data_IF_912520787254
#
_entry.id   IF_912520787254
#
_cell.length_a   1.000
_cell.length_b   1.000
_cell.length_c   1.000
_cell.angle_alpha   90.00
_cell.angle_beta   90.00
_cell.angle_gamma   90.00
#
_symmetry.space_group_name_H-M   'P 1'
#
loop_
_entity.id
_entity.type
_entity.pdbx_description
1 polymer ?
#
# COMPACT_ATOMS: atom_id res chain seq x y z
N UNK A 1 9.53 20.82 -9.63
CA UNK A 1 8.58 19.73 -10.45
C UNK A 1 7.06 21.08 -10.35
N UNK A 2 6.69 21.55 -11.49
CA UNK A 2 6.19 23.15 -11.86
C UNK A 2 4.27 22.37 -10.95
N UNK A 3 4.40 20.86 -10.51
CA UNK A 3 3.40 20.53 -9.55
C UNK A 3 3.33 20.16 -8.67
N UNK A 4 4.84 19.99 -8.13
CA UNK A 4 4.60 19.80 -6.84
C UNK A 4 4.89 20.96 -5.98
N UNK A 5 3.91 20.99 -4.55
CA UNK A 5 3.78 21.72 -3.27
C UNK A 5 5.19 22.43 -3.26
N UNK A 6 5.13 23.29 -2.92
CA UNK A 6 6.88 24.42 -2.19
C UNK A 6 7.71 23.39 -1.19
N UNK A 7 6.64 22.61 -0.65
CA UNK A 7 7.59 21.22 0.16
C UNK A 7 7.68 20.15 -0.78
N UNK A 8 7.75 20.19 -1.88
CA UNK A 8 8.37 18.97 -2.94
C UNK A 8 7.20 17.95 -2.87
N UNK A 9 5.99 18.26 -2.73
CA UNK A 9 4.61 16.53 -2.49
C UNK A 9 3.85 17.10 -3.67
N UNK A 10 3.52 16.48 -3.94
CA UNK A 10 2.17 16.01 -4.83
C UNK A 10 1.18 15.62 -3.81
N UNK A 11 0.24 16.78 -3.68
CA UNK A 11 -1.24 16.94 -2.83
C UNK A 11 -2.39 15.86 -3.88
N UNK A 12 -2.63 15.18 -3.79
CA UNK A 12 -3.76 13.80 -4.24
C UNK A 12 -4.77 13.33 -3.24
N UNK A 13 -5.15 14.57 -2.53
CA UNK A 13 -5.91 14.01 -1.05
C UNK A 13 -7.48 13.74 -1.48
N UNK A 14 -7.62 14.45 -2.15
CA UNK A 14 -8.99 14.54 -2.72
C UNK A 14 -9.27 13.53 -3.58
N UNK A 15 -10.54 12.58 -3.69
CA UNK A 15 -11.54 11.43 -4.65
C UNK A 15 -11.18 12.92 -6.11
N UNK A 16 -10.85 12.00 -7.15
CA UNK A 16 -10.63 12.28 -8.55
C UNK A 16 -11.91 12.33 -9.29
N UNK A 17 -12.22 13.66 -9.41
CA UNK A 17 -13.52 13.85 -10.56
C UNK A 17 -12.63 14.47 -12.23
N UNK A 18 -12.98 14.20 -13.32
CA UNK A 18 -12.29 15.03 -14.31
C UNK A 18 -13.22 16.25 -14.48
N UNK A 19 -12.38 17.50 -14.17
CA UNK A 19 -12.79 18.67 -14.49
C UNK A 19 -13.69 18.70 -15.36
N UNK A 20 -14.32 19.99 -15.94
CA UNK A 20 -15.19 20.33 -17.02
C UNK A 20 -15.41 21.49 -16.91
N UNK A 21 -14.97 22.54 -17.75
CA UNK A 21 -15.21 23.98 -17.58
C UNK A 21 -14.80 24.61 -18.33
N UNK A 22 -15.02 26.51 -18.64
CA UNK A 22 -14.24 26.57 -19.81
C UNK A 22 -13.13 27.85 -19.27
N UNK A 23 -12.59 27.79 -19.94
CA UNK A 23 -11.05 28.56 -19.77
C UNK A 23 -10.03 27.93 -18.75
N UNK A 24 -8.69 28.58 -18.49
CA UNK A 24 -7.55 27.62 -18.02
C UNK A 24 -8.47 27.08 -16.92
N UNK A 25 -7.42 25.57 -16.32
CA UNK A 25 -7.51 25.13 -15.12
C UNK A 25 -7.31 25.87 -13.38
N UNK A 26 -8.11 26.99 -13.53
CA UNK A 26 -7.72 27.83 -12.17
C UNK A 26 -8.97 27.69 -11.10
N UNK A 27 -9.02 28.23 -10.04
CA UNK A 27 -10.19 28.39 -9.04
C UNK A 27 -11.26 29.35 -9.60
N UNK A 28 -10.97 30.15 -10.29
CA UNK A 28 -11.53 31.32 -10.77
C UNK A 28 -12.43 30.74 -11.76
N UNK A 29 -11.89 29.96 -12.64
CA UNK A 29 -12.54 29.57 -14.18
C UNK A 29 -13.67 28.06 -13.24
N UNK A 30 -13.89 27.93 -11.95
CA UNK A 30 -14.08 26.84 -11.42
C UNK A 30 -13.69 25.36 -11.69
N UNK A 31 -12.40 25.25 -11.60
CA UNK A 31 -11.80 24.02 -11.85
C UNK A 31 -12.08 23.12 -10.69
N UNK A 32 -12.21 22.05 -10.88
CA UNK A 32 -12.59 21.15 -9.77
C UNK A 32 -11.38 20.30 -9.07
N UNK A 33 -10.23 20.06 -10.13
CA UNK A 33 -9.07 19.39 -10.01
C UNK A 33 -8.14 20.25 -9.07
N UNK A 34 -8.21 22.10 -9.02
CA UNK A 34 -7.59 22.73 -8.55
C UNK A 34 -8.12 22.67 -7.65
N UNK A 35 -9.19 22.61 -7.46
CA UNK A 35 -9.68 23.18 -5.82
C UNK A 35 -10.10 21.83 -5.07
N UNK A 36 -9.64 20.68 -5.25
CA UNK A 36 -9.57 19.53 -4.11
C UNK A 36 -7.72 19.45 -4.36
N UNK A 37 -7.37 20.48 -5.10
CA UNK A 37 -5.38 19.96 -5.27
C UNK A 37 -4.85 18.95 -6.05
N UNK A 38 -5.81 18.46 -6.58
CA UNK A 38 -5.32 17.11 -7.75
C UNK A 38 -5.13 18.06 -9.08
N UNK A 39 -4.21 16.84 -9.71
CA UNK A 39 -3.76 17.48 -11.53
C UNK A 39 -4.82 16.77 -12.09
N UNK A 40 -4.46 17.62 -13.28
CA UNK A 40 -5.38 16.79 -14.16
C UNK A 40 -5.11 15.43 -15.10
N UNK A 41 -5.96 15.08 -15.12
CA UNK A 41 -5.67 13.42 -16.00
C UNK A 41 -6.12 13.43 -17.26
N UNK A 42 -5.53 12.39 -18.36
CA UNK A 42 -6.38 12.35 -20.06
C UNK A 42 -7.93 12.51 -19.80
N UNK A 43 -8.93 12.31 -18.72
CA UNK A 43 -9.91 12.12 -18.56
C UNK A 43 -10.51 13.59 -18.25
N UNK A 44 -9.93 14.61 -17.67
CA UNK A 44 -10.64 15.70 -17.99
C UNK A 44 -10.44 16.62 -19.57
N UNK A 45 -11.74 17.42 -18.98
CA UNK A 45 -12.23 18.30 -20.54
C UNK A 45 -11.56 19.04 -20.54
N UNK A 46 -10.46 19.43 -20.11
CA UNK A 46 -9.64 20.78 -19.91
C UNK A 46 -8.67 20.77 -21.39
N UNK A 47 -8.55 22.02 -21.87
CA UNK A 47 -7.30 21.82 -22.59
C UNK A 47 -6.03 20.75 -23.25
N UNK A 48 -5.80 20.42 -23.53
CA UNK A 48 -4.63 19.48 -23.95
C UNK A 48 -2.77 20.02 -23.27
N UNK A 49 -3.06 21.53 -23.46
CA UNK A 49 -1.83 22.27 -22.76
C UNK A 49 -2.34 22.82 -21.85
N UNK A 50 -2.76 22.55 -20.76
CA UNK A 50 -3.45 22.51 -19.07
C UNK A 50 -2.24 22.38 -18.71
N UNK A 51 -1.78 23.35 -18.00
CA UNK A 51 -0.49 23.54 -17.23
C UNK A 51 -0.44 22.66 -15.69
N UNK A 52 -1.69 22.43 -15.61
CA UNK A 52 -1.98 21.54 -14.12
C UNK A 52 -2.25 19.93 -14.51
N UNK A 53 -1.96 19.87 -16.27
CA UNK A 53 -2.00 18.10 -16.11
C UNK A 53 -1.10 17.19 -16.12
N UNK A 54 -1.23 16.43 -15.60
CA UNK A 54 0.20 15.64 -15.13
C UNK A 54 0.74 15.08 -16.59
N UNK A 55 1.94 15.22 -16.65
CA UNK A 55 2.26 14.81 -18.20
C UNK A 55 3.27 13.79 -18.35
N UNK A 56 3.08 12.62 -17.45
CA UNK A 56 3.33 11.68 -17.29
C UNK A 56 5.29 11.20 -16.82
N UNK A 57 6.06 10.32 -18.01
CA UNK A 57 7.66 10.18 -17.14
C UNK A 57 7.89 10.25 -18.63
N UNK A 58 9.32 10.57 -18.76
CA UNK A 58 10.31 10.54 -19.70
C UNK A 58 11.46 9.51 -19.49
N UNK A 59 11.18 8.19 -18.56
CA UNK A 59 12.36 7.58 -17.69
C UNK A 59 12.40 6.09 -19.26
N UNK A 60 13.83 6.38 -19.34
CA UNK A 60 13.96 4.98 -20.12
C UNK A 60 13.22 3.31 -19.62
N UNK A 61 13.15 2.86 -20.02
CA UNK A 61 12.44 1.35 -19.47
C UNK A 61 12.95 0.51 -18.46
N UNK A 62 11.63 0.07 -17.86
CA UNK A 62 12.68 -0.34 -16.30
C UNK A 62 12.60 0.50 -15.06
N UNK A 63 12.99 2.07 -15.53
CA UNK A 63 13.21 2.36 -14.73
C UNK A 63 12.70 3.39 -13.66
N UNK A 64 11.05 2.83 -14.10
CA UNK A 64 9.98 4.10 -13.23
C UNK A 64 9.95 3.11 -11.62
N UNK A 65 11.08 2.92 -10.50
CA UNK A 65 11.03 2.18 -9.57
C UNK A 65 11.36 3.05 -8.16
N UNK A 66 11.83 4.15 -8.29
CA UNK A 66 12.43 5.26 -7.62
C UNK A 66 11.83 6.81 -7.66
N UNK A 67 12.04 7.73 -6.89
CA UNK A 67 11.97 8.91 -6.79
C UNK A 67 11.82 9.73 -8.00
N UNK A 68 13.15 9.11 -8.99
CA UNK A 68 14.38 9.92 -10.77
C UNK A 68 12.57 9.75 -11.33
N UNK A 69 11.57 9.20 -10.85
CA UNK A 69 10.32 8.64 -12.02
C UNK A 69 9.64 9.71 -11.61
N UNK A 70 9.01 10.44 -12.09
CA UNK A 70 7.59 11.45 -11.86
C UNK A 70 6.65 10.61 -11.41
N UNK A 71 6.26 9.95 -12.07
CA UNK A 71 4.94 9.03 -11.48
C UNK A 71 5.36 8.54 -10.72
N UNK A 72 6.29 7.88 -10.23
CA UNK A 72 6.52 7.15 -8.78
C UNK A 72 6.80 8.14 -7.92
N UNK A 73 7.15 9.44 -7.91
CA UNK A 73 7.44 10.50 -6.91
C UNK A 73 5.73 10.99 -6.45
N UNK A 74 5.22 11.17 -7.67
CA UNK A 74 3.80 11.62 -7.20
C UNK A 74 2.54 10.55 -6.80
N UNK A 75 3.34 9.07 -6.49
CA UNK A 75 2.71 8.20 -5.92
C UNK A 75 1.45 7.72 -7.18
N UNK A 76 1.88 7.99 -8.10
CA UNK A 76 1.12 7.41 -9.32
C UNK A 76 1.64 6.05 -10.33
N UNK A 77 0.56 5.33 -10.72
CA UNK A 77 1.34 4.30 -11.87
C UNK A 77 1.37 5.15 -13.12
N UNK A 78 2.20 4.48 -13.83
CA UNK A 78 2.42 4.76 -15.33
C UNK A 78 1.55 4.69 -15.95
N UNK A 79 0.93 5.62 -16.32
CA UNK A 79 -0.44 5.59 -17.72
C UNK A 79 -0.05 5.38 -18.69
N UNK A 80 -0.14 4.71 -19.48
CA UNK A 80 -0.13 3.93 -21.07
C UNK A 80 -0.84 5.02 -22.11
N UNK A 81 -1.09 5.44 -21.90
CA UNK A 81 -1.37 6.71 -22.80
C UNK A 81 -0.87 7.88 -22.63
N UNK A 82 -0.03 8.21 -21.51
CA UNK A 82 0.65 9.48 -21.17
C UNK A 82 2.00 8.93 -21.47
N UNK A 83 2.42 8.06 -20.85
CA UNK A 83 4.23 7.58 -20.81
C UNK A 83 4.86 6.78 -21.69
N UNK A 84 5.40 7.91 -22.37
CA UNK A 84 5.51 7.19 -24.23
C UNK A 84 6.88 6.18 -23.99
N UNK A 85 7.71 6.99 -22.87
CA UNK A 85 9.44 6.71 -23.17
C UNK A 85 9.69 5.10 -22.57
N UNK A 86 9.12 5.08 -21.42
CA UNK A 86 8.97 4.33 -19.81
C UNK A 86 8.76 2.51 -20.30
N UNK A 87 8.20 2.55 -21.89
CA UNK A 87 6.93 0.89 -22.23
C UNK A 87 6.20 0.35 -21.11
N UNK A 88 5.27 1.24 -20.85
CA UNK A 88 4.43 0.58 -19.54
C UNK A 88 3.27 0.16 -20.41
N UNK A 89 3.40 0.62 -21.60
CA UNK A 89 2.43 -0.60 -22.67
C UNK A 89 2.83 -1.70 -22.94
N UNK A 90 4.19 -2.08 -22.78
CA UNK A 90 4.54 -2.89 -23.46
C UNK A 90 5.04 -4.40 -22.51
N UNK A 91 4.90 -5.66 -23.03
CA UNK A 91 5.70 -6.40 -22.37
C UNK A 91 7.19 -6.98 -23.03
N UNK A 92 8.05 -7.64 -22.00
CA UNK A 92 9.14 -8.25 -22.55
C UNK A 92 8.78 -9.60 -23.52
N UNK A 93 10.18 -10.00 -24.03
CA UNK A 93 9.94 -11.14 -24.86
C UNK A 93 9.68 -12.25 -23.68
N UNK A 94 9.79 -12.20 -22.49
CA UNK A 94 9.16 -13.43 -21.31
C UNK A 94 7.45 -13.03 -20.85
N UNK A 95 7.07 -11.92 -21.55
CA UNK A 95 5.68 -11.76 -20.95
C UNK A 95 5.67 -10.82 -19.80
N UNK A 96 6.87 -9.86 -19.25
CA UNK A 96 6.93 -9.35 -17.68
C UNK A 96 6.60 -8.24 -18.43
N UNK A 97 5.91 -7.40 -17.24
CA UNK A 97 5.89 -5.81 -18.31
C UNK A 97 7.40 -5.19 -18.22
N UNK A 98 7.64 -4.50 -18.72
CA UNK A 98 8.91 -3.82 -19.14
C UNK A 98 8.91 -2.68 -17.77
N UNK A 99 7.96 -1.70 -17.78
CA UNK A 99 7.63 -1.21 -16.66
C UNK A 99 7.64 -1.36 -15.25
N UNK A 100 8.11 -1.46 -14.39
CA UNK A 100 7.88 -1.38 -13.29
C UNK A 100 6.82 -0.69 -12.07
N UNK A 101 6.07 0.28 -12.43
CA UNK A 101 5.41 1.21 -12.37
C UNK A 101 4.05 0.68 -12.36
N UNK A 102 3.64 -0.26 -12.88
CA UNK A 102 2.27 -0.93 -13.68
C UNK A 102 1.61 -1.81 -12.77
N UNK A 103 1.94 -2.23 -11.49
CA UNK A 103 1.48 -3.58 -11.17
C UNK A 103 0.28 -3.81 -10.66
N UNK A 104 -0.48 -2.97 -9.71
CA UNK A 104 -1.66 -2.85 -9.37
C UNK A 104 -2.62 -2.45 -10.64
N UNK A 105 -2.50 -1.45 -11.90
CA UNK A 105 -3.55 -2.21 -12.80
C UNK A 105 -3.48 -2.77 -13.69
N UNK A 106 -2.01 -3.88 -13.85
CA UNK A 106 -1.94 -4.72 -14.20
C UNK A 106 -1.92 -6.45 -13.31
N UNK A 107 -2.83 -5.98 -12.14
CA UNK A 107 -3.04 -7.37 -11.11
C UNK A 107 -0.92 -7.81 -11.09
N UNK A 108 -0.23 -7.53 -11.12
CA UNK A 108 0.79 -8.45 -10.97
C UNK A 108 1.39 -8.84 -9.16
N UNK A 109 -0.16 -9.19 -8.57
CA UNK A 109 0.45 -9.30 -7.20
C UNK A 109 1.04 -10.66 -6.82
N UNK A 110 2.11 -10.60 -5.81
CA UNK A 110 2.70 -11.50 -5.63
C UNK A 110 1.97 -12.90 -5.20
N UNK A 111 2.08 -14.29 -5.29
CA UNK A 111 1.57 -15.52 -3.90
C UNK A 111 1.87 -15.22 -2.50
N UNK A 112 0.38 -15.28 -2.17
CA UNK A 112 0.33 -15.10 -0.73
C UNK A 112 -0.61 -16.00 -0.22
N UNK A 113 -0.33 -17.16 0.94
CA UNK A 113 -0.89 -17.57 1.56
C UNK A 113 -1.64 -17.34 2.78
N UNK A 114 -3.18 -17.84 3.34
CA UNK A 114 -2.87 -17.57 4.69
C UNK A 114 -2.77 -18.95 5.85
N UNK A 115 -2.16 -18.15 6.92
CA UNK A 115 -1.91 -19.80 8.12
C UNK A 115 -1.78 -18.66 9.53
N UNK A 116 -2.18 -19.31 10.42
CA UNK A 116 -2.34 -19.32 11.57
C UNK A 116 -1.20 -18.11 11.57
N UNK A 117 -0.85 -17.39 12.77
CA UNK A 117 -0.06 -16.29 13.02
C UNK A 117 0.99 -16.33 14.03
N UNK A 118 2.04 -16.37 14.01
CA UNK A 118 3.13 -16.74 15.36
C UNK A 118 2.31 -15.41 16.37
N UNK A 119 1.58 -14.32 15.83
CA UNK A 119 1.19 -13.25 16.87
C UNK A 119 -0.15 -13.03 17.24
N UNK A 120 -1.08 -13.41 16.21
CA UNK A 120 -2.83 -13.32 16.88
C UNK A 120 -3.09 -14.23 15.79
N UNK A 121 -4.15 -14.91 16.32
CA UNK A 121 -5.28 -15.19 14.59
C UNK A 121 -4.64 -15.53 13.12
N UNK A 122 -5.11 -15.23 12.43
CA UNK A 122 -4.24 -15.39 10.78
C UNK A 122 -3.47 -14.58 10.59
N UNK A 123 -2.75 -15.22 9.83
CA UNK A 123 -1.14 -14.11 9.30
C UNK A 123 -1.27 -14.41 7.75
N UNK A 124 -0.91 -13.39 6.94
CA UNK A 124 -0.35 -13.38 5.91
C UNK A 124 0.72 -13.80 5.35
N UNK A 125 1.18 -15.09 4.75
CA UNK A 125 3.00 -15.35 4.66
C UNK A 125 2.97 -15.05 2.29
N UNK A 126 4.28 -15.08 2.32
CA UNK A 126 5.47 -14.96 1.51
C UNK A 126 4.89 -16.67 0.49
N UNK A 127 4.59 -16.56 -0.45
CA UNK A 127 4.49 -18.35 -1.01
C UNK A 127 5.73 -18.21 -2.17
N UNK A 128 6.19 -17.15 -2.09
CA UNK A 128 7.69 -16.83 -3.43
C UNK A 128 8.54 -15.65 -2.56
N UNK A 129 9.92 -15.76 -3.18
CA UNK A 129 10.93 -14.92 -2.69
C UNK A 129 10.13 -13.26 -3.22
N UNK A 130 10.54 -12.05 -2.28
CA UNK A 130 9.64 -11.13 -2.99
C UNK A 130 11.10 -10.14 -2.46
N UNK A 131 11.81 -9.09 -3.78
CA UNK A 131 12.73 -8.32 -3.69
C UNK A 131 12.11 -6.79 -2.51
N UNK A 132 13.64 -6.40 -1.75
CA UNK A 132 13.11 -5.41 -1.53
C UNK A 132 12.40 -4.34 -2.93
N UNK A 133 11.19 -3.21 -1.93
CA UNK A 133 10.40 -2.27 -3.29
C UNK A 133 9.29 -2.94 -4.44
N UNK A 134 9.83 -4.34 -4.13
CA UNK A 134 8.73 -5.31 -5.11
C UNK A 134 7.39 -5.17 -4.57
N UNK A 135 5.82 -4.71 -5.68
CA UNK A 135 4.74 -4.73 -4.61
C UNK A 135 4.45 -6.19 -4.78
N UNK A 136 3.68 -6.00 -3.20
CA UNK A 136 3.35 -7.57 -3.10
C UNK A 136 1.67 -7.57 -3.76
N UNK A 137 0.87 -7.23 -3.13
CA UNK A 137 -0.60 -6.84 -3.52
C UNK A 137 -1.36 -5.63 -2.83
N UNK A 138 -2.41 -5.42 -3.99
CA UNK A 138 -3.41 -4.57 -3.84
C UNK A 138 -4.46 -4.88 -2.21
N UNK A 139 -4.12 -3.97 -1.20
CA UNK A 139 -5.22 -3.73 -0.89
C UNK A 139 -6.33 -4.03 -0.64
N UNK A 140 -7.20 -4.68 -1.03
CA UNK A 140 -8.51 -4.49 -1.69
C UNK A 140 -10.01 -4.74 -0.87
N UNK A 141 -10.92 -3.98 -0.79
CA UNK A 141 -12.06 -4.24 0.17
C UNK A 141 -12.94 -3.65 -0.64
N UNK A 142 -14.41 -2.90 0.06
CA UNK A 142 -15.15 -2.34 -0.06
C UNK A 142 -14.81 -1.28 -0.04
N UNK A 143 -15.39 0.60 -1.36
CA UNK A 143 -14.74 1.36 -1.07
C UNK A 143 -15.97 2.59 -0.55
N UNK A 144 -15.81 2.94 0.69
CA UNK A 144 -16.94 3.18 1.35
C UNK A 144 -16.59 5.05 1.69
N UNK A 145 -17.95 5.76 2.24
CA UNK A 145 -17.65 6.83 2.47
C UNK A 145 -16.79 7.23 3.91
N UNK A 146 -16.37 7.90 4.21
CA UNK A 146 -15.87 8.57 6.05
C UNK A 146 -17.23 8.51 6.71
N UNK A 147 -18.71 8.57 6.69
CA UNK A 147 -19.30 8.72 7.29
C UNK A 147 -19.82 7.05 7.81
N UNK A 148 -19.81 6.24 6.25
CA UNK A 148 -20.17 4.83 6.96
C UNK A 148 -19.05 4.30 6.96
N UNK A 149 -17.65 4.32 7.29
CA UNK A 149 -16.35 4.52 8.31
C UNK A 149 -16.58 4.11 9.47
N UNK A 150 -16.99 5.10 10.03
CA UNK A 150 -17.19 6.04 11.50
C UNK A 150 -18.83 5.18 11.65
N UNK A 151 -19.16 4.75 11.32
CA UNK A 151 -20.58 4.24 11.41
C UNK A 151 -20.12 2.68 11.66
N UNK A 152 -19.41 2.13 10.48
CA UNK A 152 -18.83 0.80 11.14
C UNK A 152 -18.03 -0.04 11.85
N UNK A 153 -17.44 1.24 12.40
CA UNK A 153 -16.25 1.52 13.24
C UNK A 153 -16.65 1.86 14.73
N UNK A 154 -17.91 1.58 14.85
CA UNK A 154 -18.18 1.76 16.21
C UNK A 154 -18.57 0.41 16.66
N UNK A 155 -19.06 -0.42 15.47
CA UNK A 155 -19.19 -2.50 15.61
C UNK A 155 -17.72 -3.07 16.11
N UNK A 156 -16.75 -2.06 15.02
CA UNK A 156 -15.48 -2.67 14.71
C UNK A 156 -14.78 -2.49 16.00
N UNK A 157 -14.73 -1.54 16.75
CA UNK A 157 -14.64 -1.03 18.18
C UNK A 157 -14.86 -1.85 19.24
N UNK A 158 -15.78 -2.57 18.94
CA UNK A 158 -16.16 -3.29 19.55
C UNK A 158 -16.05 -4.91 19.68
N UNK A 159 -15.92 -5.34 18.09
CA UNK A 159 -15.36 -6.46 18.55
C UNK A 159 -13.91 -6.59 18.36
N UNK A 160 -13.25 -5.37 18.45
CA UNK A 160 -11.70 -5.31 18.54
C UNK A 160 -11.08 -6.01 17.61
N UNK A 161 -11.55 -5.80 16.18
CA UNK A 161 -11.59 -6.59 14.51
C UNK A 161 -11.86 -5.16 13.92
N UNK A 162 -10.57 -4.46 13.05
CA UNK A 162 -10.89 -3.57 12.11
C UNK A 162 -10.45 -3.58 10.82
N UNK A 163 -10.65 -3.96 9.59
CA UNK A 163 -9.95 -3.92 8.02
C UNK A 163 -10.60 -2.67 7.85
N UNK A 164 -10.56 -1.61 8.24
CA UNK A 164 -10.56 0.09 7.38
C UNK A 164 -9.31 0.54 7.33
N UNK A 165 -9.28 1.02 6.18
CA UNK A 165 -7.85 1.62 5.55
C UNK A 165 -8.02 2.79 4.93
N UNK A 166 -8.07 4.25 5.24
CA UNK A 166 -7.90 5.72 4.64
C UNK A 166 -7.44 5.78 3.35
N UNK A 167 -8.41 5.87 2.45
CA UNK A 167 -8.26 6.19 0.98
C UNK A 167 -7.36 7.37 0.14
N UNK A 168 -8.36 8.29 1.11
CA UNK A 168 -8.08 9.50 0.23
C UNK A 168 -8.72 10.05 1.23
N UNK A 169 -9.48 11.90 1.18
CA UNK A 169 -10.29 12.49 2.13
C UNK A 169 -11.38 12.27 2.40
N UNK A 170 -12.35 11.53 0.93
CA UNK A 170 -13.66 10.81 1.38
C UNK A 170 -13.45 9.79 1.85
N UNK A 171 -12.63 9.12 1.39
CA UNK A 171 -13.18 7.65 1.15
C UNK A 171 -12.31 6.76 1.46
N UNK A 172 -12.58 5.54 2.25
CA UNK A 172 -12.41 4.58 2.82
C UNK A 172 -12.34 3.01 2.29
N UNK A 173 -11.11 2.08 2.43
CA UNK A 173 -11.47 1.01 1.90
C UNK A 173 -11.72 0.26 3.04
N UNK A 174 -12.83 -0.62 3.42
CA UNK A 174 -13.00 -1.84 4.11
C UNK A 174 -12.49 -2.83 3.79
N UNK A 175 -12.05 -3.80 4.18
CA UNK A 175 -11.55 -5.24 3.74
C UNK A 175 -12.39 -5.77 4.55
N UNK A 176 -13.28 -6.24 5.65
CA UNK A 176 -14.36 -6.53 6.54
C UNK A 176 -15.42 -7.71 6.01
N UNK A 177 -15.97 -7.05 4.95
CA UNK A 177 -16.69 -8.08 4.05
C UNK A 177 -16.49 -8.92 3.11
N UNK A 178 -15.90 -7.80 2.31
CA UNK A 178 -15.35 -8.48 0.77
C UNK A 178 -13.57 -7.84 1.03
N UNK A 179 -12.64 -8.90 0.42
CA UNK A 179 -11.31 -8.16 0.30
C UNK A 179 -10.62 -9.61 0.07
N UNK A 180 -9.18 -9.27 -0.26
CA UNK A 180 -8.40 -10.26 -0.71
C UNK A 180 -7.00 -11.09 0.46
N UNK A 181 -6.46 -11.90 -0.24
CA UNK A 181 -5.12 -12.40 1.20
C UNK A 181 -3.94 -11.47 1.72
N UNK A 182 -4.24 -10.09 1.57
CA UNK A 182 -3.44 -9.63 2.14
C UNK A 182 -3.83 -8.49 3.30
N UNK A 183 -5.38 -8.75 3.60
CA UNK A 183 -5.58 -8.54 4.71
C UNK A 183 -5.87 -9.05 6.19
N UNK A 184 -4.81 -10.12 5.85
CA UNK A 184 -4.15 -10.81 6.89
C UNK A 184 -3.22 -10.64 7.54
N UNK A 185 -2.18 -9.78 6.76
CA UNK A 185 -1.20 -9.25 6.87
C UNK A 185 -0.97 -8.26 8.59
N UNK A 186 -0.52 -9.10 9.78
CA UNK A 186 -0.99 -8.12 10.69
C UNK A 186 -0.11 -6.65 11.28
N UNK A 187 -0.33 -5.81 12.16
CA UNK A 187 0.05 -4.98 12.55
C UNK A 187 1.51 -4.93 12.84
N UNK A 188 2.56 -4.34 12.65
CA UNK A 188 4.09 -4.96 13.34
C UNK A 188 4.37 -2.98 13.57
N UNK A 189 5.58 -2.66 14.29
CA UNK A 189 6.02 -1.42 14.59
C UNK A 189 7.51 -1.58 13.96
N UNK A 190 7.69 -2.71 13.49
CA UNK A 190 8.71 -3.25 12.87
C UNK A 190 8.64 -3.62 11.53
N UNK A 191 7.67 -3.34 10.64
CA UNK A 191 7.09 -3.95 9.67
C UNK A 191 8.35 -4.26 8.33
N UNK A 192 7.92 -5.73 7.56
CA UNK A 192 8.73 -5.59 6.47
C UNK A 192 7.95 -5.24 5.55
N UNK A 193 6.81 -4.74 5.37
CA UNK A 193 5.76 -4.14 4.24
C UNK A 193 5.67 -3.04 4.86
N UNK A 194 5.42 -1.98 3.51
CA UNK A 194 4.47 -0.46 3.48
C UNK A 194 3.54 -1.04 2.94
N UNK A 195 2.75 -0.04 3.38
CA UNK A 195 1.13 0.39 2.55
C UNK A 195 1.76 1.75 2.40
N UNK A 196 1.53 2.11 0.90
CA UNK A 196 0.87 3.07 0.22
C UNK A 196 -0.08 3.44 -0.68
N UNK A 197 -0.44 4.71 -0.25
CA UNK A 197 -1.57 5.10 -1.41
C UNK A 197 -1.55 5.57 -2.98
N UNK A 198 -1.76 4.95 -3.73
CA UNK A 198 -0.86 5.27 -5.41
C UNK A 198 -2.53 5.67 -5.98
N UNK A 199 -2.28 6.79 -7.03
CA UNK A 199 -3.32 6.94 -8.06
C UNK A 199 -3.14 5.68 -8.95
N UNK A 200 -3.97 5.36 -9.83
CA UNK A 200 -3.99 4.28 -10.67
C UNK A 200 -4.97 4.76 -11.76
N UNK A 201 -4.86 5.40 -13.10
CA UNK A 201 -5.42 5.89 -13.95
C UNK A 201 -6.61 6.55 -13.37
N UNK A 202 -6.93 7.46 -12.58
CA UNK A 202 -7.62 8.18 -11.97
C UNK A 202 -8.42 7.50 -10.44
N UNK A 203 -7.67 6.95 -10.23
CA UNK A 203 -8.27 5.95 -8.99
C UNK A 203 -7.62 6.08 -7.88
N UNK A 204 -8.13 6.36 -6.39
CA UNK A 204 -7.07 5.93 -5.51
C UNK A 204 -6.90 4.48 -5.21
N UNK A 205 -5.60 3.73 -5.09
CA UNK A 205 -5.55 2.35 -4.94
C UNK A 205 -4.60 1.92 -3.33
N UNK A 206 -4.78 1.19 -2.15
CA UNK A 206 -3.94 0.87 -1.78
C UNK A 206 -2.61 -0.12 -1.87
N UNK A 207 -1.31 0.15 -2.26
CA UNK A 207 -0.52 -1.13 -2.40
C UNK A 207 0.26 -1.25 -1.63
N UNK A 208 0.22 -2.31 -1.24
CA UNK A 208 1.17 -3.23 -0.08
C UNK A 208 2.81 -3.49 -1.08
N UNK A 209 4.03 -2.91 -0.49
CA UNK A 209 5.03 -3.04 -1.04
C UNK A 209 6.36 -3.75 0.23
N UNK A 210 6.81 -4.48 -0.50
CA UNK A 210 7.90 -4.59 0.34
C UNK A 210 9.38 -3.99 0.74
N UNK A 211 9.38 -3.78 2.09
CA UNK A 211 10.59 -2.87 2.85
C UNK A 211 11.58 -3.61 2.34
N UNK A 212 11.79 -4.89 2.69
CA UNK A 212 13.62 -5.57 2.00
C UNK A 212 12.80 -6.35 1.56
N UNK A 213 13.67 -7.01 1.50
CA UNK A 213 14.17 -8.37 1.00
C UNK A 213 12.51 -9.99 1.94
N UNK A 214 11.71 -10.41 1.69
CA UNK A 214 10.74 -11.17 2.07
C UNK A 214 11.57 -12.76 1.30
N UNK A 215 11.66 -13.59 2.25
CA UNK A 215 11.96 -15.18 1.83
C UNK A 215 10.85 -15.72 1.54
N UNK A 216 10.36 -16.60 0.85
CA UNK A 216 9.33 -17.82 0.75
C UNK A 216 8.85 -18.11 2.09
N UNK A 217 7.71 -18.33 2.75
CA UNK A 217 7.32 -18.63 4.19
C UNK A 217 7.24 -17.58 5.38
N UNK A 218 7.94 -16.38 5.02
CA UNK A 218 7.83 -15.50 5.87
C UNK A 218 6.60 -14.66 6.33
N UNK A 219 6.20 -14.36 7.23
CA UNK A 219 5.04 -13.59 7.56
C UNK A 219 5.08 -12.33 7.43
N UNK A 220 4.10 -11.71 6.58
CA UNK A 220 3.72 -10.19 6.24
C UNK A 220 2.90 -9.23 7.02
N UNK A 221 4.03 -8.37 7.46
CA UNK A 221 3.40 -7.18 8.37
C UNK A 221 3.57 -5.67 8.12
N UNK A 222 2.70 -5.23 8.06
CA UNK A 222 2.79 -3.59 7.72
C UNK A 222 2.20 -2.91 9.27
N UNK A 223 2.58 -1.55 8.68
CA UNK A 223 2.10 -0.24 9.77
C UNK A 223 0.66 0.04 9.95
N UNK A 224 -0.20 -0.53 10.75
CA UNK A 224 -1.52 0.11 10.29
C UNK A 224 -1.28 1.51 10.67
N UNK A 225 -0.79 2.30 10.87
CA UNK A 225 -0.99 4.08 11.47
C UNK A 225 -1.86 3.88 12.56
N UNK A 226 -1.94 2.82 13.70
CA UNK A 226 -3.20 3.04 14.37
C UNK A 226 -3.08 4.74 14.99
N UNK A 227 -3.96 5.88 15.14
CA UNK A 227 -3.88 6.76 16.29
C UNK A 227 -3.55 6.30 17.26
N UNK A 228 -3.39 7.05 19.14
CA UNK A 228 -3.24 6.77 20.09
C UNK A 228 -4.03 6.03 20.81
N UNK A 229 -5.27 6.37 20.44
CA UNK A 229 -6.64 5.28 20.99
C UNK A 229 -6.50 3.76 20.48
N UNK A 230 -6.17 3.78 19.18
CA UNK A 230 -6.08 2.58 18.38
C UNK A 230 -5.11 1.97 19.11
N UNK A 231 -4.36 2.40 19.10
CA UNK A 231 -2.89 1.58 19.71
C UNK A 231 -3.03 1.14 21.28
N UNK A 232 -3.99 1.75 22.42
CA UNK A 232 -3.90 1.13 23.52
C UNK A 232 -5.47 -0.02 23.48
N UNK A 233 -6.16 -0.04 22.17
CA UNK A 233 -7.56 -0.96 21.88
C UNK A 233 -7.09 -2.29 21.41
N UNK A 234 -6.16 -2.01 20.07
CA UNK A 234 -5.74 -3.18 19.28
C UNK A 234 -4.20 -3.79 19.39
N UNK A 235 -3.17 -2.99 19.79
CA UNK A 235 -1.79 -3.56 19.93
C UNK A 235 -1.36 -4.11 21.03
N UNK A 236 -2.20 -4.12 22.10
CA UNK A 236 -1.83 -4.49 23.54
C UNK A 236 -1.93 -5.98 23.73
N UNK A 237 -2.71 -6.79 22.58
CA UNK A 237 -3.51 -7.91 22.31
C UNK A 237 -2.40 -8.78 21.45
N UNK A 238 -1.64 -8.11 20.53
CA UNK A 238 -0.93 -8.46 19.41
C UNK A 238 0.56 -8.31 20.32
N UNK A 239 1.02 -7.90 21.25
CA UNK A 239 2.23 -7.58 21.65
C UNK A 239 2.24 -8.39 23.19
N UNK A 240 1.36 -8.98 23.82
CA UNK A 240 0.80 -9.18 24.74
C UNK A 240 1.59 -11.02 24.02
N UNK A 241 1.13 -11.77 22.95
CA UNK A 241 1.38 -12.91 22.14
C UNK A 241 3.08 -13.21 21.64
N UNK A 242 3.70 -12.04 21.31
CA UNK A 242 5.05 -11.73 20.93
C UNK A 242 6.10 -11.58 21.89
N UNK A 243 5.82 -11.28 23.19
CA UNK A 243 6.55 -11.56 24.29
C UNK A 243 6.85 -12.68 24.55
N UNK A 244 5.24 -13.45 24.82
CA UNK A 244 5.66 -14.54 25.10
C UNK A 244 6.02 -15.50 24.57
N UNK A 245 6.04 -15.15 23.38
CA UNK A 245 6.43 -15.88 22.08
C UNK A 245 8.60 -15.99 22.29
N UNK A 246 8.73 -14.71 22.17
CA UNK A 246 10.18 -14.54 22.38
C UNK A 246 10.38 -15.01 23.78
N UNK A 247 10.13 -15.14 24.74
CA UNK A 247 10.04 -15.86 26.18
C UNK A 247 10.50 -17.30 26.14
N UNK A 248 9.44 -17.82 25.25
CA UNK A 248 9.35 -19.25 25.07
C UNK A 248 10.33 -19.56 23.95
N UNK A 249 10.91 -19.10 22.43
CA UNK A 249 11.97 -19.12 21.85
C UNK A 249 13.46 -18.93 22.90
N UNK A 250 13.68 -18.39 23.75
CA UNK A 250 14.78 -17.98 24.74
C UNK A 250 15.44 -19.04 25.60
N UNK A 251 13.59 -19.79 25.62
CA UNK A 251 13.82 -20.63 26.90
C UNK A 251 14.20 -21.91 26.41
N UNK A 252 13.95 -22.44 25.39
CA UNK A 252 14.28 -23.63 24.61
C UNK A 252 15.89 -23.56 24.15
N UNK A 253 16.80 -22.60 24.04
CA UNK A 253 18.53 -22.22 23.54
C UNK A 253 19.51 -22.99 25.30
N UNK A 254 18.49 -23.10 26.01
CA UNK A 254 18.94 -23.15 27.42
C UNK A 254 18.78 -24.79 28.60
N UNK A 255 19.22 -25.79 27.79
CA UNK A 255 18.82 -27.00 28.10
C UNK A 255 19.64 -28.61 27.43
N UNK A 256 20.37 -28.57 27.29
CA UNK A 256 20.93 -29.88 27.27
C UNK A 256 22.69 -29.58 27.41
N UNK A 257 23.00 -30.08 28.40
CA UNK A 257 24.22 -30.38 29.37
C UNK A 257 24.02 -31.49 29.48
N UNK A 258 24.25 -32.28 29.07
CA UNK A 258 24.43 -34.12 29.55
C UNK A 258 25.13 -34.02 30.64
N UNK A 259 24.82 -34.58 31.89
CA UNK A 259 25.33 -35.03 33.19
C UNK A 259 25.64 -36.50 32.50
N UNK A 260 26.81 -36.73 32.44
CA UNK A 260 27.81 -37.84 32.14
C UNK A 260 27.43 -38.10 33.58
N UNK A 261 26.68 -39.05 34.29
CA UNK A 261 27.16 -40.76 35.50
C UNK A 261 28.51 -40.81 35.98
N UNK A 262 29.56 -40.44 36.85
CA UNK A 262 30.18 -40.97 37.26
C UNK A 262 29.50 -42.40 38.26
N UNK A 263 30.12 -43.50 37.37
CA UNK A 263 30.09 -44.86 38.22
C UNK A 263 31.16 -45.45 38.65
N UNK A 264 31.54 -45.59 39.43
CA UNK A 264 33.17 -45.93 40.71
C UNK A 264 33.21 -47.55 40.19
N UNK A 265 34.18 -48.04 40.23
CA UNK A 265 35.14 -49.42 41.14
C UNK A 265 36.01 -48.90 40.41
#
# INVERSE_FOLDING_TARGET
MKWANTNGKVENGGMFKPCQHKGDCREEHGCYCIRVNNLCTKYCGCSDECENRFPGCRCAPGNCRTKQCQCYYASWECDPDVCTSCNCDKLSSSGEPICKNVSIQRGLQKRLIVAPSQVAGWGCFANEDIEKNDFVSEYCGEVISQAESERRGKIYDRIKCSYLFGLNDEQVVDATRVGNVIRFANHSKNPNCRARVVVVNGDHKIGIFAQQSIKCGEELFFDYAYNKIQQVEFVPKELKSIVKHRERQAGRSVGRHSAIRDDSI
#
